data_IF_757137963352
#
_entry.id   IF_757137963352
#
_cell.length_a   1.000
_cell.length_b   1.000
_cell.length_c   1.000
_cell.angle_alpha   90.00
_cell.angle_beta   90.00
_cell.angle_gamma   90.00
#
_symmetry.space_group_name_H-M   'P 1'
#
loop_
_entity.id
_entity.type
_entity.pdbx_description
1 polymer ?
#
# COMPACT_ATOMS: atom_id res chain seq x y z
N UNK A 1 -11.05 -20.79 52.97
CA UNK A 1 -12.34 -20.41 53.93
C UNK A 1 -12.76 -21.73 54.57
N UNK A 2 -13.09 -22.19 55.99
CA UNK A 2 -13.74 -22.94 56.43
C UNK A 2 -15.64 -22.72 56.76
N UNK A 3 -16.26 -24.11 57.78
CA UNK A 3 -17.43 -23.74 57.65
C UNK A 3 -17.51 -23.84 59.24
N UNK A 4 -18.14 -23.30 59.63
CA UNK A 4 -18.57 -22.84 61.38
C UNK A 4 -18.74 -24.18 61.96
N UNK A 5 -17.83 -24.14 63.02
CA UNK A 5 -17.50 -25.42 63.73
C UNK A 5 -17.42 -25.67 64.74
N UNK A 6 -18.29 -24.31 65.44
CA UNK A 6 -18.64 -24.20 67.30
C UNK A 6 -19.46 -25.25 67.40
N UNK A 7 -19.41 -25.81 68.40
CA UNK A 7 -20.24 -26.84 69.50
C UNK A 7 -21.69 -27.05 69.35
N UNK A 8 -22.23 -25.67 68.68
CA UNK A 8 -23.69 -25.10 68.51
C UNK A 8 -23.80 -25.24 67.28
N UNK A 9 -22.94 -25.29 66.42
CA UNK A 9 -22.99 -25.88 65.13
C UNK A 9 -24.29 -26.08 64.69
N UNK A 10 -24.94 -26.30 63.65
CA UNK A 10 -25.77 -27.22 62.90
C UNK A 10 -25.32 -28.15 62.48
N UNK A 11 -24.80 -29.69 62.84
CA UNK A 11 -24.34 -30.26 62.30
C UNK A 11 -24.71 -30.99 60.78
N UNK A 12 -24.02 -30.99 59.70
CA UNK A 12 -24.94 -31.81 58.36
C UNK A 12 -25.63 -31.06 58.08
N UNK A 13 -25.97 -29.52 58.44
CA UNK A 13 -27.11 -28.50 57.83
C UNK A 13 -27.33 -28.65 55.76
N UNK A 14 -26.19 -29.10 55.05
CA UNK A 14 -25.99 -29.08 53.91
C UNK A 14 -25.31 -30.10 53.59
N UNK A 15 -25.42 -31.46 53.79
CA UNK A 15 -24.71 -32.55 53.76
C UNK A 15 -23.81 -33.22 54.75
N UNK A 16 -23.44 -34.22 54.56
CA UNK A 16 -22.23 -34.75 55.47
C UNK A 16 -20.82 -34.18 55.39
N UNK A 17 -20.96 -33.57 56.82
CA UNK A 17 -19.37 -32.89 57.05
C UNK A 17 -19.13 -31.61 56.72
N UNK A 18 -21.00 -30.76 56.36
CA UNK A 18 -20.83 -29.70 55.99
C UNK A 18 -22.34 -28.76 57.04
N UNK A 19 -21.23 -28.52 58.29
CA UNK A 19 -21.91 -27.33 59.34
C UNK A 19 -22.09 -26.38 59.02
N UNK A 20 -23.53 -25.82 59.32
CA UNK A 20 -23.92 -24.56 59.21
C UNK A 20 -24.26 -23.16 60.36
N UNK A 21 -25.25 -22.41 60.31
CA UNK A 21 -25.74 -21.76 61.10
C UNK A 21 -26.71 -22.03 61.28
N UNK A 22 -27.73 -22.35 62.50
CA UNK A 22 -28.82 -22.26 62.69
C UNK A 22 -29.21 -21.37 64.05
N UNK A 23 -30.34 -19.98 64.09
CA UNK A 23 -31.17 -19.46 64.78
C UNK A 23 -31.58 -20.17 66.52
N UNK A 24 -31.20 -21.49 66.39
CA UNK A 24 -31.48 -22.36 67.47
C UNK A 24 -32.91 -22.41 67.59
N UNK A 25 -33.17 -23.50 68.42
CA UNK A 25 -34.97 -23.18 68.58
C UNK A 25 -35.10 -24.01 70.42
N UNK A 26 -35.89 -22.66 71.31
CA UNK A 26 -36.07 -23.06 72.80
C UNK A 26 -36.92 -24.32 73.13
N UNK A 27 -38.07 -24.84 72.20
CA UNK A 27 -38.63 -25.81 72.26
C UNK A 27 -38.17 -26.62 72.11
N UNK A 28 -37.29 -26.76 71.10
CA UNK A 28 -36.75 -28.06 71.39
C UNK A 28 -34.76 -28.35 71.87
N UNK A 29 -35.14 -26.95 72.93
CA UNK A 29 -33.50 -26.97 73.43
C UNK A 29 -32.53 -27.03 72.72
N UNK A 30 -32.43 -26.85 71.36
CA UNK A 30 -31.41 -26.59 70.23
C UNK A 30 -31.03 -24.81 70.66
N UNK A 31 -29.56 -25.01 71.09
CA UNK A 31 -28.88 -23.56 71.23
C UNK A 31 -28.78 -22.53 69.52
N UNK A 32 -28.73 -21.62 69.55
CA UNK A 32 -28.41 -20.96 68.34
C UNK A 32 -26.67 -20.94 68.16
N UNK A 33 -26.58 -21.05 66.93
CA UNK A 33 -25.02 -21.35 66.50
C UNK A 33 -24.03 -20.14 67.30
N UNK A 34 -23.25 -20.31 67.64
CA UNK A 34 -21.78 -19.47 68.33
C UNK A 34 -20.65 -18.81 67.60
N UNK A 35 -20.91 -17.93 67.70
CA UNK A 35 -20.22 -17.15 66.24
C UNK A 35 -18.58 -17.55 67.33
N UNK A 36 -17.36 -17.71 66.41
CA UNK A 36 -16.12 -17.72 67.27
C UNK A 36 -15.13 -16.38 66.22
N UNK A 37 -13.91 -16.39 66.90
CA UNK A 37 -13.23 -16.07 66.28
C UNK A 37 -12.48 -16.42 64.97
N UNK A 38 -11.89 -17.38 65.12
CA UNK A 38 -11.46 -18.36 63.76
C UNK A 38 -12.83 -18.04 62.49
N UNK A 39 -13.61 -18.19 62.67
CA UNK A 39 -14.33 -17.80 61.66
C UNK A 39 -14.49 -16.28 61.09
N UNK A 40 -14.61 -15.43 62.37
CA UNK A 40 -14.66 -13.80 61.53
C UNK A 40 -13.14 -14.14 61.01
N UNK A 41 -12.13 -14.37 61.64
CA UNK A 41 -10.86 -13.56 61.44
C UNK A 41 -10.50 -14.68 60.21
N UNK A 42 -10.66 -15.30 59.61
CA UNK A 42 -10.39 -16.24 58.32
C UNK A 42 -11.40 -15.75 57.41
N UNK A 43 -12.91 -14.83 57.49
CA UNK A 43 -13.79 -14.44 56.41
C UNK A 43 -12.76 -12.68 56.32
N UNK A 44 -12.59 -12.36 57.29
CA UNK A 44 -11.56 -11.17 57.22
C UNK A 44 -10.37 -11.15 56.10
N UNK A 45 -9.67 -12.14 56.21
CA UNK A 45 -8.51 -12.27 55.59
C UNK A 45 -8.72 -12.79 54.28
N UNK A 46 -9.80 -13.54 53.86
CA UNK A 46 -10.04 -14.27 52.44
C UNK A 46 -10.27 -12.80 51.97
N UNK A 47 -10.99 -11.79 52.09
CA UNK A 47 -11.57 -10.82 52.05
C UNK A 47 -10.00 -9.45 52.17
N UNK A 48 -9.38 -9.43 52.78
CA UNK A 48 -8.38 -8.35 52.82
C UNK A 48 -6.86 -9.08 51.87
N UNK A 49 -7.29 -10.33 51.47
CA UNK A 49 -6.38 -11.14 50.89
C UNK A 49 -6.50 -10.55 49.05
N UNK A 50 -8.05 -10.63 48.89
CA UNK A 50 -8.14 -10.05 47.22
C UNK A 50 -7.76 -8.75 47.22
N UNK A 51 -8.01 -8.00 48.14
CA UNK A 51 -8.11 -6.62 48.27
C UNK A 51 -6.29 -6.13 48.11
N UNK A 52 -5.52 -7.12 49.09
CA UNK A 52 -4.00 -7.33 49.05
C UNK A 52 -3.60 -7.51 47.98
N UNK A 53 -3.83 -8.49 46.88
CA UNK A 53 -3.54 -8.90 46.12
C UNK A 53 -3.70 -8.27 44.76
N UNK A 54 -4.55 -7.32 44.70
CA UNK A 54 -4.36 -6.30 43.59
C UNK A 54 -3.64 -5.04 43.76
N UNK A 55 -2.13 -5.20 44.70
CA UNK A 55 -1.46 -4.51 44.83
C UNK A 55 -2.09 -3.09 46.05
N UNK A 56 -3.03 -3.03 46.35
CA UNK A 56 -3.55 -2.25 46.90
C UNK A 56 -3.43 -2.17 48.66
N UNK A 57 -3.35 -1.01 49.37
CA UNK A 57 -3.28 -1.37 50.96
C UNK A 57 -4.78 -1.52 51.69
N UNK A 58 -4.63 -1.82 52.68
CA UNK A 58 -5.92 -2.30 53.34
C UNK A 58 -6.40 -0.24 54.06
N UNK A 59 -7.57 0.23 53.94
CA UNK A 59 -7.76 1.23 54.65
C UNK A 59 -9.28 1.36 54.85
N UNK A 60 -8.79 1.60 56.60
CA UNK A 60 -9.95 1.38 57.52
C UNK A 60 -11.41 2.03 57.37
N UNK A 61 -11.24 3.23 56.52
CA UNK A 61 -11.97 4.19 56.33
C UNK A 61 -12.96 4.50 54.63
N UNK A 62 -12.23 3.32 54.48
CA UNK A 62 -12.74 3.10 52.70
C UNK A 62 -13.26 1.39 52.32
N UNK A 63 -14.73 1.73 52.12
CA UNK A 63 -15.85 0.95 51.85
C UNK A 63 -16.13 0.55 50.81
N UNK A 64 -14.87 0.68 49.66
CA UNK A 64 -15.04 0.12 48.43
C UNK A 64 -14.01 -0.71 47.99
N UNK A 65 -13.41 -0.71 48.82
CA UNK A 65 -12.03 -1.61 48.49
C UNK A 65 -12.03 -2.73 47.93
N UNK A 66 -12.61 -3.81 48.22
CA UNK A 66 -13.18 -4.87 47.54
C UNK A 66 -13.86 -5.01 46.10
N UNK A 67 -14.30 -3.75 45.49
CA UNK A 67 -14.63 -3.45 44.46
C UNK A 67 -13.87 -2.72 43.50
N UNK A 68 -12.74 -2.32 44.12
CA UNK A 68 -11.88 -1.88 43.38
C UNK A 68 -10.67 -2.94 42.97
N UNK A 69 -10.55 -3.69 44.17
CA UNK A 69 -9.67 -4.79 44.54
C UNK A 69 -10.03 -6.06 42.68
N UNK A 70 -11.07 -6.18 42.61
CA UNK A 70 -12.08 -7.22 41.63
C UNK A 70 -11.76 -6.20 40.31
N UNK A 71 -12.09 -5.01 40.15
CA UNK A 71 -11.79 -4.33 39.13
C UNK A 71 -10.52 -4.48 38.41
N UNK A 72 -9.60 -4.04 39.27
CA UNK A 72 -8.17 -4.32 39.32
C UNK A 72 -7.64 -5.51 38.66
N UNK A 73 -7.99 -6.46 39.66
CA UNK A 73 -7.53 -8.10 38.85
C UNK A 73 -8.52 -8.52 37.56
N UNK A 74 -9.65 -7.80 37.75
CA UNK A 74 -10.69 -8.35 36.78
C UNK A 74 -10.51 -7.68 34.98
N UNK A 75 -10.07 -6.50 35.33
CA UNK A 75 -9.35 -5.55 34.09
C UNK A 75 -8.03 -5.62 33.77
N UNK A 76 -6.95 -6.19 34.45
CA UNK A 76 -5.55 -6.69 34.27
C UNK A 76 -5.28 -7.69 33.89
N UNK A 77 -5.33 -7.61 32.66
CA UNK A 77 -5.36 -9.27 31.77
C UNK A 77 -3.36 -9.11 31.28
N UNK A 78 -2.67 -10.15 31.93
CA UNK A 78 -1.17 -10.09 31.79
C UNK A 78 -0.93 -10.36 30.49
N UNK A 79 -1.45 -10.75 30.04
CA UNK A 79 -1.53 -11.26 28.26
C UNK A 79 -2.50 -11.00 27.52
N UNK A 80 -3.07 -10.04 27.09
CA UNK A 80 -4.55 -9.73 26.58
C UNK A 80 -4.29 -9.94 25.21
N UNK A 81 -3.09 -10.59 24.61
CA UNK A 81 -3.63 -10.86 23.09
C UNK A 81 -3.43 -12.44 23.32
N UNK A 82 -2.54 -13.05 24.23
CA UNK A 82 -3.11 -14.62 24.63
C UNK A 82 -4.16 -14.89 24.64
N UNK A 83 -5.12 -14.13 25.54
CA UNK A 83 -6.76 -14.23 26.46
C UNK A 83 -7.33 -14.21 25.41
N UNK A 84 -7.62 -12.80 24.33
CA UNK A 84 -8.39 -12.91 23.09
C UNK A 84 -7.87 -13.94 22.75
N UNK A 85 -7.01 -14.73 21.70
CA UNK A 85 -6.65 -15.82 21.57
C UNK A 85 -7.17 -17.30 21.98
N UNK A 86 -7.26 -17.30 23.55
CA UNK A 86 -7.97 -18.39 24.07
C UNK A 86 -9.55 -18.40 24.08
N UNK A 87 -10.32 -17.07 24.08
CA UNK A 87 -11.30 -17.20 24.63
C UNK A 87 -11.87 -16.90 23.29
N UNK A 88 -11.43 -17.32 21.99
CA UNK A 88 -12.01 -17.58 20.42
C UNK A 88 -12.66 -16.36 20.12
N UNK A 89 -12.29 -14.86 20.50
CA UNK A 89 -12.83 -13.55 19.88
C UNK A 89 -11.81 -12.57 19.20
N UNK A 90 -10.58 -13.47 18.59
CA UNK A 90 -9.74 -12.78 17.72
C UNK A 90 -10.21 -11.90 16.46
N UNK A 91 -11.55 -12.65 16.14
CA UNK A 91 -12.11 -12.44 14.69
C UNK A 91 -12.61 -10.78 15.19
N UNK A 92 -13.47 -10.85 16.20
CA UNK A 92 -14.00 -9.50 16.69
C UNK A 92 -13.06 -8.79 17.35
N UNK A 93 -12.06 -8.84 17.87
CA UNK A 93 -10.94 -8.28 18.52
C UNK A 93 -9.96 -7.13 16.78
N UNK A 94 -9.70 -7.93 16.29
CA UNK A 94 -9.61 -7.19 14.76
C UNK A 94 -10.42 -6.53 13.97
N UNK A 95 -12.05 -6.82 13.62
CA UNK A 95 -12.56 -5.58 14.00
C UNK A 95 -13.14 -4.55 14.33
N UNK A 96 -12.85 -4.87 15.69
CA UNK A 96 -12.88 -3.51 16.49
C UNK A 96 -11.70 -2.81 16.57
N UNK A 97 -10.28 -3.41 16.53
CA UNK A 97 -9.24 -2.44 15.90
C UNK A 97 -9.53 -2.29 14.48
N UNK A 98 -10.17 -1.99 13.47
CA UNK A 98 -9.97 -1.67 12.25
C UNK A 98 -9.37 -2.87 11.17
N UNK A 99 -8.78 -3.55 11.74
CA UNK A 99 -7.72 -4.97 11.08
C UNK A 99 -8.78 -5.91 10.62
N UNK A 100 -10.20 -5.86 10.30
CA UNK A 100 -11.18 -7.56 10.34
C UNK A 100 -11.25 -8.27 9.36
N UNK A 101 -10.45 -7.75 8.29
CA UNK A 101 -10.42 -8.67 6.78
C UNK A 101 -9.56 -7.83 5.64
N UNK A 102 -8.42 -7.93 6.61
CA UNK A 102 -6.96 -7.76 5.36
C UNK A 102 -7.24 -6.68 4.13
N UNK A 103 -8.02 -5.90 4.10
CA UNK A 103 -7.84 -5.17 2.75
C UNK A 103 -6.84 -4.19 2.65
N UNK A 104 -5.86 -4.04 3.66
CA UNK A 104 -5.41 -2.80 4.03
C UNK A 104 -3.80 -3.56 4.19
N UNK A 105 -3.24 -4.54 4.57
CA UNK A 105 -2.28 -4.52 5.23
C UNK A 105 -1.10 -4.84 4.01
N UNK A 106 -0.03 -4.37 3.77
CA UNK A 106 1.14 -4.01 2.76
C UNK A 106 1.62 -5.38 2.92
N UNK A 107 1.85 -6.36 1.61
CA UNK A 107 3.01 -7.71 1.90
C UNK A 107 3.39 -7.13 0.88
N UNK A 108 3.43 -7.20 -0.64
CA UNK A 108 5.04 -6.78 -1.08
C UNK A 108 4.96 -5.73 -2.41
N UNK A 109 5.70 -5.47 -3.23
CA UNK A 109 5.43 -5.00 -4.64
C UNK A 109 6.11 -5.53 -5.27
N UNK A 110 5.72 -5.73 -6.65
CA UNK A 110 5.71 -6.34 -7.86
C UNK A 110 6.26 -5.26 -8.89
N UNK A 111 7.26 -5.36 -9.59
CA UNK A 111 7.74 -4.54 -10.31
C UNK A 111 7.91 -5.41 -11.90
N UNK A 112 7.42 -4.76 -13.19
CA UNK A 112 7.62 -4.95 -14.24
C UNK A 112 8.15 -4.11 -15.17
N UNK A 113 9.48 -4.31 -15.78
CA UNK A 113 10.12 -3.68 -16.91
C UNK A 113 10.36 -4.35 -18.01
N UNK A 114 9.30 -5.18 -18.46
CA UNK A 114 9.49 -6.00 -19.32
C UNK A 114 8.35 -6.73 -19.61
N UNK A 115 7.63 -7.11 -20.66
CA UNK A 115 6.13 -7.84 -20.38
C UNK A 115 6.48 -9.65 -20.33
N UNK A 116 5.36 -10.16 -19.37
CA UNK A 116 5.27 -11.07 -18.53
C UNK A 116 3.77 -11.25 -17.96
N UNK A 117 4.16 -12.46 -16.71
CA UNK A 117 2.70 -12.74 -16.05
C UNK A 117 2.64 -12.57 -14.93
N UNK A 118 1.82 -11.86 -14.22
CA UNK A 118 1.22 -11.64 -12.70
C UNK A 118 0.61 -12.56 -11.99
N UNK A 119 1.09 -12.98 -11.26
CA UNK A 119 -0.04 -14.13 -10.60
C UNK A 119 -0.34 -13.73 -9.28
N UNK A 120 -1.58 -13.09 -9.24
CA UNK A 120 -1.80 -12.63 -7.76
C UNK A 120 -2.31 -14.12 -7.14
N UNK A 121 -1.69 -13.48 -5.55
CA UNK A 121 -1.68 -14.93 -4.91
C UNK A 121 -3.69 -15.11 -3.99
N UNK A 122 -3.64 -16.02 -3.24
CA UNK A 122 -4.83 -16.34 -2.91
C UNK A 122 -5.21 -15.46 -1.71
N UNK A 123 -3.98 -15.13 -0.95
CA UNK A 123 -4.33 -14.38 0.32
C UNK A 123 -4.37 -12.76 -0.20
N UNK A 124 -4.07 -12.60 -1.50
CA UNK A 124 -4.10 -10.97 -1.99
C UNK A 124 -5.50 -10.00 -1.56
N UNK A 125 -5.80 -9.84 -1.25
CA UNK A 125 -7.32 -9.44 -1.31
C UNK A 125 -7.55 -7.92 -1.56
N UNK A 126 -6.25 -6.86 -2.47
CA UNK A 126 -6.40 -6.27 -2.95
C UNK A 126 -4.80 -5.59 -3.50
N UNK A 127 -4.79 -5.20 -5.30
CA UNK A 127 -3.53 -4.08 -5.37
C UNK A 127 -3.91 -3.47 -5.52
N UNK A 128 -2.72 -2.48 -5.43
CA UNK A 128 -2.79 -0.79 -6.21
C UNK A 128 -1.67 -1.20 -7.17
N UNK A 129 -1.94 -0.40 -8.45
CA UNK A 129 -1.45 -0.29 -9.69
C UNK A 129 -0.79 0.41 -10.05
N UNK A 130 -0.01 0.80 -10.74
CA UNK A 130 0.67 1.86 -11.57
C UNK A 130 1.28 1.42 -12.88
N UNK A 131 0.41 1.58 -13.98
CA UNK A 131 0.86 1.72 -15.43
C UNK A 131 1.39 2.43 -15.74
N UNK A 132 2.23 2.99 -16.18
CA UNK A 132 3.19 3.93 -17.35
C UNK A 132 3.79 2.71 -18.91
N UNK A 133 3.34 3.58 -19.62
CA UNK A 133 3.64 3.23 -20.90
C UNK A 133 4.94 3.89 -21.45
N UNK A 134 5.68 3.65 -22.70
CA UNK A 134 6.89 3.82 -23.05
C UNK A 134 6.89 5.21 -23.42
N UNK A 135 8.10 5.67 -23.60
CA UNK A 135 7.93 7.26 -24.07
C UNK A 135 8.53 6.98 -25.48
N UNK A 136 7.93 8.17 -26.45
CA UNK A 136 8.35 8.21 -28.12
C UNK A 136 9.95 8.56 -28.28
N UNK A 137 10.77 8.28 -29.20
CA UNK A 137 12.23 8.68 -29.75
C UNK A 137 12.07 9.96 -30.40
N UNK A 138 13.42 11.00 -30.12
CA UNK A 138 13.57 12.30 -30.27
C UNK A 138 13.61 12.30 -31.98
N UNK A 139 13.46 12.90 -33.12
CA UNK A 139 13.89 13.25 -34.61
C UNK A 139 15.45 13.06 -34.35
N UNK A 140 15.68 13.07 -35.46
CA UNK A 140 16.85 13.09 -35.78
C UNK A 140 16.97 14.37 -36.61
N UNK A 141 18.64 14.42 -37.23
CA UNK A 141 19.16 15.40 -37.82
C UNK A 141 19.64 15.57 -39.06
N UNK A 142 19.80 15.91 -40.12
CA UNK A 142 20.73 15.91 -41.14
C UNK A 142 20.39 16.80 -42.06
N UNK A 143 21.63 18.36 -41.76
CA UNK A 143 21.62 19.62 -42.40
C UNK A 143 23.13 19.55 -42.87
N UNK A 144 23.01 20.60 -44.55
CA UNK A 144 23.93 21.66 -44.86
C UNK A 144 24.00 22.84 -44.66
N UNK A 145 22.76 23.23 -44.28
CA UNK A 145 22.40 24.88 -43.93
C UNK A 145 20.98 24.70 -42.99
N UNK A 146 20.44 26.02 -42.61
CA UNK A 146 19.60 26.22 -41.74
C UNK A 146 17.90 26.09 -42.54
N UNK A 147 17.95 26.01 -43.60
CA UNK A 147 16.57 25.48 -44.59
C UNK A 147 16.54 24.15 -44.68
N UNK A 148 17.58 23.62 -44.22
CA UNK A 148 16.80 22.03 -43.74
C UNK A 148 16.91 21.79 -42.18
N UNK A 149 16.78 20.37 -41.70
CA UNK A 149 16.23 19.40 -40.72
C UNK A 149 17.54 19.74 -39.91
N UNK A 150 17.79 20.91 -39.21
CA UNK A 150 19.34 20.46 -38.16
C UNK A 150 18.89 20.60 -36.81
N UNK A 151 17.99 20.33 -36.63
CA UNK A 151 17.48 20.05 -34.95
C UNK A 151 16.04 18.91 -34.95
N UNK A 152 16.13 17.96 -34.44
CA UNK A 152 15.05 17.37 -34.46
C UNK A 152 14.16 17.55 -32.76
N UNK A 153 13.03 17.17 -32.95
CA UNK A 153 12.17 17.58 -31.90
C UNK A 153 12.34 16.17 -30.62
N UNK A 154 11.96 16.25 -29.53
CA UNK A 154 11.94 15.54 -28.06
C UNK A 154 11.14 14.29 -28.74
N UNK A 155 10.84 13.07 -28.45
CA UNK A 155 9.90 12.35 -27.67
C UNK A 155 8.58 12.83 -26.53
N UNK A 156 7.50 12.59 -26.83
CA UNK A 156 6.13 12.79 -25.96
C UNK A 156 6.31 11.47 -25.06
N UNK A 157 6.42 11.56 -23.44
CA UNK A 157 6.14 10.46 -22.61
C UNK A 157 5.28 9.84 -22.83
N UNK A 158 5.15 8.02 -21.95
CA UNK A 158 3.86 7.46 -22.06
C UNK A 158 3.10 8.00 -20.93
N UNK A 159 2.10 7.75 -21.13
CA UNK A 159 0.56 8.12 -20.36
C UNK A 159 0.79 7.31 -19.34
N UNK A 160 0.61 7.30 -17.56
CA UNK A 160 0.68 6.76 -16.45
C UNK A 160 -1.32 6.28 -16.11
N UNK A 161 -1.41 5.00 -15.57
CA UNK A 161 -3.20 4.83 -15.15
C UNK A 161 -2.93 4.68 -13.81
N UNK A 162 -3.48 4.85 -12.65
CA UNK A 162 -3.70 4.56 -11.20
C UNK A 162 -4.69 3.47 -10.99
N UNK A 163 -4.95 2.56 -10.67
CA UNK A 163 -6.25 1.84 -10.68
C UNK A 163 -6.01 0.95 -9.02
N UNK A 164 -6.95 0.98 -8.11
CA UNK A 164 -6.91 -0.19 -7.15
C UNK A 164 -8.03 -1.06 -7.21
N UNK A 165 -7.74 -2.44 -7.55
CA UNK A 165 -8.62 -3.58 -7.80
C UNK A 165 -8.51 -4.39 -6.75
N UNK A 166 -10.06 -4.78 -6.32
CA UNK A 166 -10.43 -5.54 -5.29
C UNK A 166 -10.54 -6.90 -5.96
N UNK A 167 -10.02 -8.08 -4.95
CA UNK A 167 -10.53 -9.48 -5.27
C UNK A 167 -11.70 -9.51 -5.45
N UNK A 168 -12.77 -9.22 -5.27
CA UNK A 168 -13.93 -8.96 -5.27
C UNK A 168 -14.58 -8.31 -6.65
N UNK A 169 -13.84 -7.76 -7.39
CA UNK A 169 -14.23 -6.87 -8.02
C UNK A 169 -14.83 -7.93 -9.59
N UNK A 170 -15.23 -7.61 -10.38
CA UNK A 170 -15.95 -8.63 -11.66
C UNK A 170 -14.58 -9.16 -12.20
N UNK A 171 -14.58 -9.93 -12.58
CA UNK A 171 -13.18 -10.36 -13.34
C UNK A 171 -11.78 -10.30 -12.80
N UNK A 172 -11.97 -10.10 -11.17
CA UNK A 172 -10.47 -9.68 -10.69
C UNK A 172 -10.55 -11.21 -9.73
N UNK A 173 -9.28 -10.76 -9.30
CA UNK A 173 -8.96 -11.98 -8.21
C UNK A 173 -7.74 -12.62 -8.02
N UNK A 174 -7.58 -13.44 -7.59
CA UNK A 174 -6.58 -15.16 -7.20
C UNK A 174 -6.69 -15.58 -8.51
N UNK A 175 -5.09 -15.30 -9.44
CA UNK A 175 -5.04 -16.14 -11.02
C UNK A 175 -3.73 -15.79 -11.60
N UNK A 176 -3.61 -15.99 -12.72
CA UNK A 176 -2.79 -15.27 -13.74
C UNK A 176 -3.30 -14.30 -14.93
N UNK A 177 -2.53 -13.06 -14.87
CA UNK A 177 -2.71 -11.81 -15.59
C UNK A 177 -1.64 -12.27 -16.68
N UNK A 178 -2.03 -11.22 -17.64
CA UNK A 178 -0.83 -11.33 -18.96
C UNK A 178 -0.06 -9.87 -18.66
N UNK A 179 0.97 -9.14 -18.59
CA UNK A 179 1.47 -8.10 -18.19
C UNK A 179 2.10 -7.79 -19.68
N UNK A 180 1.57 -6.59 -20.29
CA UNK A 180 2.35 -6.15 -21.76
C UNK A 180 3.02 -4.80 -21.17
N UNK A 181 4.33 -4.68 -21.61
CA UNK A 181 4.70 -3.40 -21.28
C UNK A 181 5.83 -2.86 -22.45
N UNK A 182 5.26 -1.49 -22.64
CA UNK A 182 5.22 -1.23 -24.51
C UNK A 182 7.04 -0.69 -24.50
N UNK A 183 7.61 -1.09 -25.15
CA UNK A 183 8.89 -0.85 -25.73
C UNK A 183 9.49 0.80 -25.56
N UNK A 184 10.28 1.36 -25.32
CA UNK A 184 10.70 2.89 -25.80
C UNK A 184 10.86 2.92 -27.55
N UNK A 185 10.22 4.10 -28.12
CA UNK A 185 10.19 4.57 -29.35
C UNK A 185 11.61 4.70 -29.95
N UNK A 186 11.63 4.20 -31.09
CA UNK A 186 13.30 4.31 -31.47
C UNK A 186 13.18 5.83 -32.39
N UNK A 187 14.83 6.85 -31.82
CA UNK A 187 15.20 7.89 -32.06
C UNK A 187 15.79 7.89 -33.83
N UNK A 188 14.67 8.81 -34.59
CA UNK A 188 15.18 8.84 -35.88
C UNK A 188 16.61 9.04 -36.21
N UNK A 189 17.28 8.04 -37.14
CA UNK A 189 18.53 8.58 -38.05
C UNK A 189 18.44 9.19 -38.89
N UNK A 190 19.14 10.72 -38.80
CA UNK A 190 18.83 11.94 -39.75
C UNK A 190 17.66 12.66 -39.82
N UNK A 191 17.10 13.26 -40.83
CA UNK A 191 16.06 14.14 -41.02
C UNK A 191 14.66 13.09 -40.70
N UNK A 192 14.02 13.24 -39.40
CA UNK A 192 12.74 12.32 -39.48
C UNK A 192 12.29 12.47 -37.79
N UNK A 193 11.04 12.13 -37.90
CA UNK A 193 10.44 11.57 -36.91
C UNK A 193 10.83 11.01 -36.10
N UNK A 194 10.80 10.61 -35.00
CA UNK A 194 10.81 9.68 -33.83
C UNK A 194 10.00 8.71 -34.16
N UNK A 195 9.95 7.51 -34.15
CA UNK A 195 8.80 6.41 -33.53
C UNK A 195 8.27 6.67 -32.36
N UNK A 196 6.97 6.24 -31.91
CA UNK A 196 6.21 6.25 -30.46
C UNK A 196 6.74 5.33 -29.96
N UNK A 197 6.41 5.65 -28.47
CA UNK A 197 6.35 4.27 -27.64
C UNK A 197 5.35 3.65 -27.64
N UNK A 198 5.48 1.88 -27.35
CA UNK A 198 4.83 1.41 -27.54
C UNK A 198 3.41 1.10 -26.23
N UNK A 199 2.32 0.83 -26.33
CA UNK A 199 1.41 0.97 -25.08
C UNK A 199 1.68 -0.17 -24.03
N UNK A 200 1.45 0.14 -22.90
CA UNK A 200 1.39 -1.27 -21.69
C UNK A 200 -0.28 -1.57 -21.21
N UNK A 201 -0.36 -2.77 -21.17
CA UNK A 201 -1.51 -2.83 -20.53
C UNK A 201 -1.32 -4.14 -19.63
N UNK A 202 -2.63 -3.93 -18.52
CA UNK A 202 -3.04 -4.91 -17.51
C UNK A 202 -4.42 -5.36 -16.81
N UNK A 203 -4.79 -6.15 -17.05
CA UNK A 203 -6.05 -6.38 -17.05
C UNK A 203 -6.64 -5.82 -18.02
N UNK A 204 -7.85 -4.40 -17.19
CA UNK A 204 -8.67 -3.61 -17.77
C UNK A 204 -7.66 -2.33 -18.07
N UNK A 205 -6.64 -2.28 -17.78
CA UNK A 205 -5.79 -0.84 -17.98
C UNK A 205 -5.20 -1.20 -18.86
N UNK A 206 -5.07 0.27 -19.42
CA UNK A 206 -4.60 0.49 -20.95
C UNK A 206 -3.66 1.78 -20.69
N UNK A 207 -2.40 2.39 -20.79
CA UNK A 207 -1.77 3.09 -21.37
C UNK A 207 -1.07 3.29 -22.30
N UNK A 208 -1.00 4.40 -22.89
CA UNK A 208 -0.60 4.37 -24.30
C UNK A 208 0.65 5.70 -24.41
N UNK A 209 1.05 4.89 -24.97
CA UNK A 209 2.66 5.37 -25.74
C UNK A 209 2.92 6.87 -26.15
N UNK A 210 4.01 7.13 -25.46
CA UNK A 210 4.45 8.79 -25.81
C UNK A 210 4.45 8.76 -27.31
N UNK A 211 4.63 9.88 -28.25
CA UNK A 211 4.46 10.12 -29.59
C UNK A 211 5.95 10.25 -29.96
N UNK A 212 6.75 10.11 -31.14
CA UNK A 212 7.58 10.31 -31.57
C UNK A 212 8.17 11.99 -31.81
N UNK A 213 8.85 12.43 -31.64
CA UNK A 213 9.19 13.97 -32.02
C UNK A 213 8.92 13.98 -33.55
N UNK A 214 8.42 14.83 -33.92
CA UNK A 214 7.60 14.98 -35.59
C UNK A 214 8.20 15.69 -35.97
N UNK A 215 8.33 15.31 -37.61
CA UNK A 215 9.24 16.37 -38.58
C UNK A 215 8.27 16.40 -39.66
N UNK A 216 7.30 17.43 -39.24
CA UNK A 216 6.66 18.41 -39.87
C UNK A 216 6.81 18.76 -41.26
N UNK A 217 8.24 19.15 -41.23
CA UNK A 217 9.03 19.72 -42.73
C UNK A 217 10.19 20.02 -42.70
N UNK A 218 10.92 20.34 -43.71
CA UNK A 218 12.80 20.56 -43.34
C UNK A 218 12.91 21.63 -42.70
N UNK A 219 11.83 22.65 -41.92
CA UNK A 219 12.02 23.42 -40.84
C UNK A 219 11.56 23.40 -39.83
N UNK A 220 10.86 22.31 -39.30
CA UNK A 220 9.60 22.59 -38.57
C UNK A 220 9.68 21.14 -37.43
N UNK A 221 10.28 21.27 -36.38
CA UNK A 221 10.10 19.90 -35.95
C UNK A 221 9.21 19.98 -34.61
N UNK A 222 8.11 19.46 -34.59
CA UNK A 222 7.10 19.84 -33.18
C UNK A 222 7.41 18.53 -32.32
N UNK A 223 7.81 18.76 -31.00
CA UNK A 223 7.32 17.45 -29.53
C UNK A 223 6.77 16.82 -30.34
N UNK A 224 6.94 15.30 -29.97
CA UNK A 224 5.89 14.55 -29.53
C UNK A 224 4.80 14.54 -28.49
N UNK A 225 3.22 14.02 -28.89
CA UNK A 225 2.64 14.33 -27.63
C UNK A 225 2.57 13.51 -26.90
N UNK A 226 2.42 13.66 -25.21
CA UNK A 226 2.33 12.74 -23.82
C UNK A 226 1.57 11.70 -24.85
N UNK A 227 1.69 10.66 -24.22
CA UNK A 227 0.10 9.63 -24.45
C UNK A 227 -0.56 9.55 -23.21
N UNK A 228 -1.80 9.47 -23.36
CA UNK A 228 -2.91 8.91 -22.05
C UNK A 228 -3.06 7.88 -21.78
N UNK A 229 -3.90 7.52 -21.00
CA UNK A 229 -4.93 6.32 -20.29
C UNK A 229 -5.63 6.14 -19.55
N UNK A 230 -6.19 4.48 -19.67
CA UNK A 230 -7.68 4.73 -19.39
C UNK A 230 -7.60 3.57 -18.94
N UNK A 231 -9.31 2.88 -18.00
CA UNK A 231 -9.26 1.69 -17.19
C UNK A 231 -9.25 2.00 -15.63
N UNK A 232 -8.15 2.76 -15.15
CA UNK A 232 -7.90 3.31 -13.66
C UNK A 232 -8.69 4.24 -12.89
N UNK A 233 -9.06 4.30 -12.09
CA UNK A 233 -9.38 5.87 -11.41
C UNK A 233 -9.12 7.01 -11.46
N UNK A 234 -7.63 7.21 -12.27
CA UNK A 234 -7.02 8.01 -12.50
C UNK A 234 -5.91 7.94 -13.08
N UNK A 235 -5.96 9.25 -14.88
CA UNK A 235 -5.10 9.10 -15.54
C UNK A 235 -4.28 10.17 -16.09
N UNK A 236 -3.01 10.38 -15.78
CA UNK A 236 -2.18 11.33 -15.88
C UNK A 236 -1.62 10.98 -17.49
N UNK A 237 -1.65 12.56 -18.19
CA UNK A 237 -1.28 12.38 -19.52
C UNK A 237 0.62 11.95 -19.40
N UNK A 238 1.30 11.61 -20.03
CA UNK A 238 2.92 12.08 -19.99
C UNK A 238 3.02 13.23 -20.41
N UNK A 239 4.36 14.09 -20.34
CA UNK A 239 4.19 15.53 -20.67
C UNK A 239 4.64 15.21 -22.56
N UNK A 240 4.60 16.34 -22.95
CA UNK A 240 5.15 16.59 -24.62
C UNK A 240 6.36 17.12 -24.60
N UNK A 241 6.97 16.03 -25.55
CA UNK A 241 8.56 16.75 -26.31
C UNK A 241 8.53 18.32 -26.68
N UNK A 242 9.39 18.47 -26.39
CA UNK A 242 10.06 20.04 -26.46
C UNK A 242 10.20 20.39 -28.23
N UNK A 243 9.77 21.04 -29.07
CA UNK A 243 9.98 21.52 -30.55
C UNK A 243 11.65 21.96 -30.60
N UNK A 244 11.95 20.95 -31.31
CA UNK A 244 13.29 21.22 -31.69
C UNK A 244 13.70 23.04 -32.86
N UNK A 245 12.85 22.60 -33.92
CA UNK A 245 13.22 23.86 -34.79
C UNK A 245 11.96 24.22 -35.53
N UNK A 246 11.99 25.95 -35.83
CA UNK A 246 11.22 26.46 -36.19
C UNK A 246 11.66 27.46 -36.98
N UNK A 247 11.72 27.08 -38.48
CA UNK A 247 12.31 28.10 -39.66
C UNK A 247 13.63 27.83 -39.11
N UNK A 248 14.44 29.00 -39.13
CA UNK A 248 16.33 28.80 -39.38
C UNK A 248 16.06 28.82 -37.31
N UNK A 249 15.40 29.32 -36.41
CA UNK A 249 15.55 28.44 -35.05
C UNK A 249 15.48 27.65 -34.61
N UNK A 250 16.64 27.40 -33.56
CA UNK A 250 16.83 26.20 -32.58
C UNK A 250 16.20 26.04 -31.07
N UNK A 251 15.34 25.32 -31.22
CA UNK A 251 14.26 25.21 -30.17
C UNK A 251 14.75 24.60 -28.64
N UNK A 252 15.49 23.28 -28.99
CA UNK A 252 16.31 22.66 -28.30
C UNK A 252 15.30 21.53 -27.97
N UNK A 253 15.41 19.63 -28.63
CA UNK A 253 13.91 19.40 -28.82
C UNK A 253 14.28 18.50 -27.63
N UNK A 254 14.11 18.44 -26.61
CA UNK A 254 14.17 17.80 -24.96
C UNK A 254 13.54 16.55 -25.06
N UNK A 255 13.16 15.14 -24.91
CA UNK A 255 12.36 14.47 -24.23
C UNK A 255 11.58 14.60 -23.33
N UNK A 256 10.45 14.51 -23.13
CA UNK A 256 9.19 14.69 -22.46
C UNK A 256 9.46 13.81 -20.81
N UNK A 257 9.35 14.48 -19.52
CA UNK A 257 9.15 13.90 -18.46
C UNK A 257 7.63 12.84 -18.21
N UNK A 258 8.22 11.82 -17.28
CA UNK A 258 7.18 11.13 -17.10
C UNK A 258 6.93 10.94 -15.87
N UNK A 259 5.58 10.43 -15.35
CA UNK A 259 5.49 10.33 -13.94
C UNK A 259 6.77 10.15 -12.70
N UNK A 260 7.48 9.24 -13.56
CA UNK A 260 8.81 8.85 -12.78
C UNK A 260 10.25 9.60 -12.99
N UNK A 261 10.04 11.11 -13.86
CA UNK A 261 10.79 11.87 -14.02
C UNK A 261 11.58 12.75 -15.64
N UNK A 262 12.80 12.85 -15.36
CA UNK A 262 12.87 13.61 -17.03
C UNK A 262 13.01 12.50 -18.20
N UNK A 263 12.98 13.37 -18.90
CA UNK A 263 13.28 12.32 -20.72
C UNK A 263 14.52 13.08 -21.09
N UNK A 264 15.35 12.47 -21.91
CA UNK A 264 16.45 12.71 -22.42
C UNK A 264 16.55 14.02 -23.05
N UNK A 265 17.72 14.66 -22.76
CA UNK A 265 18.48 15.83 -23.18
C UNK A 265 18.24 15.63 -25.10
N UNK A 266 17.96 16.98 -25.32
CA UNK A 266 18.47 17.23 -26.85
C UNK A 266 20.00 16.80 -27.15
N UNK A 267 20.69 16.38 -28.42
CA UNK A 267 22.42 15.97 -28.45
C UNK A 267 22.95 16.72 -29.81
N UNK A 268 24.11 17.12 -29.48
CA UNK A 268 24.82 17.39 -30.63
C UNK A 268 25.16 16.10 -31.85
N UNK A 269 24.70 15.80 -32.96
CA UNK A 269 24.45 14.67 -33.79
C UNK A 269 23.64 13.45 -33.39
N UNK A 270 23.49 13.45 -31.84
CA UNK A 270 23.12 12.28 -30.59
C UNK A 270 22.43 12.61 -30.02
N UNK A 271 20.94 12.37 -29.75
CA UNK A 271 19.78 13.02 -28.80
C UNK A 271 20.00 11.91 -27.91
N UNK A 272 19.95 12.42 -26.65
CA UNK A 272 20.33 11.25 -25.43
C UNK A 272 18.44 10.83 -25.42
N UNK A 273 19.00 9.22 -24.87
CA UNK A 273 18.08 8.23 -24.24
C UNK A 273 17.01 8.92 -23.10
N UNK A 274 15.45 8.52 -23.35
CA UNK A 274 15.03 8.89 -22.18
C UNK A 274 15.82 7.96 -20.66
N UNK A 275 15.62 8.57 -19.46
CA UNK A 275 16.24 8.07 -18.40
C UNK A 275 15.23 7.38 -17.56
N UNK A 276 13.76 7.98 -17.45
CA UNK A 276 13.54 7.18 -16.11
C UNK A 276 12.36 6.59 -16.98
N UNK A 277 11.19 5.51 -16.46
CA UNK A 277 10.81 4.91 -17.28
C UNK A 277 9.68 5.76 -17.49
N UNK A 278 8.88 5.06 -19.32
CA UNK A 278 8.42 5.81 -20.14
C UNK A 278 8.53 7.53 -20.94
N UNK A 279 9.52 7.91 -19.84
CA UNK A 279 10.25 8.95 -20.56
C UNK A 279 10.17 9.39 -21.94
N UNK A 280 10.41 10.50 -22.37
CA UNK A 280 11.15 10.54 -23.83
C UNK A 280 11.85 10.77 -24.22
N UNK A 281 12.33 10.68 -25.45
CA UNK A 281 13.99 10.65 -26.01
C UNK A 281 14.20 12.05 -26.35
N UNK A 282 15.28 12.47 -26.46
CA UNK A 282 16.00 13.99 -26.78
C UNK A 282 15.81 13.51 -28.44
N UNK A 283 16.10 14.76 -29.05
CA UNK A 283 16.20 15.03 -30.68
C UNK A 283 17.70 15.41 -30.66
N UNK A 284 18.29 15.16 -31.70
CA UNK A 284 19.69 15.15 -32.16
C UNK A 284 19.80 16.52 -33.14
N UNK A 285 20.74 17.63 -32.53
CA UNK A 285 20.63 18.65 -33.57
C UNK A 285 22.06 19.20 -34.01
N UNK A 286 22.55 19.64 -35.03
CA UNK A 286 23.31 19.94 -35.88
C UNK A 286 23.86 21.86 -36.42
N UNK A 287 24.74 22.62 -34.88
CA UNK A 287 24.35 23.86 -35.64
C UNK A 287 25.68 24.05 -36.78
N UNK A 288 26.25 23.03 -36.83
CA UNK A 288 27.44 23.27 -37.96
C UNK A 288 27.46 22.89 -39.22
N UNK A 289 25.72 22.08 -39.50
CA UNK A 289 25.63 22.22 -40.51
C UNK A 289 26.51 21.26 -41.23
N UNK A 290 26.81 20.09 -40.76
CA UNK A 290 28.30 19.13 -41.20
C UNK A 290 27.76 18.25 -41.92
N UNK A 291 25.94 17.86 -42.90
CA UNK A 291 25.18 17.09 -43.34
C UNK A 291 25.60 15.78 -42.43
N UNK A 292 26.21 15.46 -41.57
CA UNK A 292 26.11 14.34 -40.80
C UNK A 292 25.07 14.29 -40.31
N UNK A 293 23.97 12.77 -40.39
CA UNK A 293 23.50 12.28 -39.70
C UNK A 293 23.05 12.15 -38.77
N UNK A 294 22.42 12.55 -37.82
CA UNK A 294 22.26 12.74 -36.08
C UNK A 294 21.36 12.03 -35.82
N UNK A 295 21.72 11.05 -34.71
CA UNK A 295 20.06 9.87 -34.58
C UNK A 295 19.73 10.76 -33.20
N UNK A 296 18.63 11.07 -33.10
CA UNK A 296 17.62 11.00 -31.63
C UNK A 296 17.70 9.61 -30.88
N UNK A 297 17.48 10.47 -29.27
CA UNK A 297 17.40 9.34 -28.26
C UNK A 297 16.31 8.63 -28.27
N UNK A 298 16.52 7.67 -27.80
CA UNK A 298 15.49 5.99 -27.69
C UNK A 298 14.52 6.51 -26.41
N UNK A 299 12.73 6.71 -26.73
CA UNK A 299 12.32 6.38 -25.80
C UNK A 299 12.64 5.89 -24.21
N UNK A 300 11.97 5.46 -23.21
CA UNK A 300 12.08 4.68 -22.23
C UNK A 300 10.98 3.93 -22.69
N UNK A 301 11.34 2.50 -21.79
CA UNK A 301 10.46 1.13 -22.14
C UNK A 301 9.08 1.77 -20.85
N UNK A 302 7.84 1.11 -21.08
CA UNK A 302 7.38 1.46 -19.58
C UNK A 302 7.64 0.63 -18.74
N UNK A 303 6.67 0.82 -17.68
CA UNK A 303 6.77 0.10 -16.20
C UNK A 303 5.58 -0.69 -15.54
N UNK A 304 4.96 -1.56 -15.12
CA UNK A 304 4.33 -1.49 -14.07
C UNK A 304 4.66 -2.00 -12.70
N UNK A 305 4.56 -1.50 -12.05
CA UNK A 305 4.31 -1.32 -10.45
C UNK A 305 2.89 -2.08 -9.65
N UNK A 306 2.93 -3.00 -8.85
CA UNK A 306 1.76 -3.68 -8.67
C UNK A 306 2.27 -3.66 -6.93
N UNK A 307 1.43 -3.66 -6.07
CA UNK A 307 1.31 -3.35 -4.71
C UNK A 307 0.24 -4.16 -4.29
N UNK A 308 0.63 -5.11 -3.19
CA UNK A 308 -0.05 -6.38 -2.88
C UNK A 308 -0.78 -5.86 -1.42
N UNK A 309 -1.45 -6.19 -1.04
CA UNK A 309 -2.69 -6.07 0.16
C UNK A 309 -3.47 -7.43 0.81
N UNK A 310 -3.08 -7.72 2.00
CA UNK A 310 -3.62 -9.13 1.60
C UNK A 310 -4.48 -8.75 3.69
#
# INVERSE_FOLDING_TARGET
>A
MHRIDTKTAQKDKFGAGKNGFTRGNPQTGTPATDLDDDYFDMLQEELCSVVEASGASLEKERHDQLLTALRALLLSRKNPFGDIKSDGTVKTALENLGLGDGSGRYSKTVVFSSSGSYTWPADVKRIDVILTAAGGGGGGCNAENANQTFSGAGGGAGGTVFATIYATDNDAGPGTYTVTIGSGGSGANGSGSGNNGGNSSFMTLTALGGQGGQWGGATNTAGGRGGSGSGGYKTEQGGDGSDGQAGQALLVGNGASSYWGGGGRAGQLSGNPGVCSGSGGGGAYDNSYSHTSGRGGHGANGVLVIREYM
#
